data_IF_301197381982
#
_entry.id   IF_301197381982
#
_cell.length_a   1.000
_cell.length_b   1.000
_cell.length_c   1.000
_cell.angle_alpha   90.00
_cell.angle_beta   90.00
_cell.angle_gamma   90.00
#
_symmetry.space_group_name_H-M   'P 1'
#
loop_
_entity.id
_entity.type
_entity.pdbx_description
1 polymer ?
#
# COMPACT_ATOMS: atom_id res chain seq x y z
N UNK A 1 2.34 -32.23 22.13
CA UNK A 1 2.24 -31.28 20.81
C UNK A 1 2.46 -30.13 20.66
N UNK A 2 3.60 -29.60 20.17
CA UNK A 2 4.10 -28.68 20.50
C UNK A 2 3.83 -27.50 19.59
N UNK A 3 3.87 -26.28 20.32
CA UNK A 3 3.01 -25.02 20.10
C UNK A 3 4.18 -24.49 18.67
N UNK A 4 3.36 -24.30 17.87
CA UNK A 4 3.89 -23.40 16.41
C UNK A 4 4.25 -22.00 16.60
N UNK A 5 5.72 -21.55 16.17
CA UNK A 5 6.40 -20.38 16.36
C UNK A 5 5.31 -18.63 16.61
N UNK A 6 5.09 -18.43 17.71
CA UNK A 6 4.13 -17.45 17.79
C UNK A 6 5.01 -16.24 16.76
N UNK A 7 4.47 -15.89 15.54
CA UNK A 7 5.04 -14.72 14.79
C UNK A 7 4.96 -13.60 15.22
N UNK A 8 6.80 -13.26 15.33
CA UNK A 8 7.05 -12.16 16.53
C UNK A 8 6.70 -11.09 15.21
N UNK A 9 6.01 -9.87 15.51
CA UNK A 9 5.57 -9.00 14.72
C UNK A 9 6.61 -8.08 14.90
N UNK A 10 7.27 -7.76 13.87
CA UNK A 10 8.89 -7.02 13.88
C UNK A 10 8.31 -5.48 14.46
N UNK A 11 9.76 -5.18 15.37
CA UNK A 11 9.30 -4.23 16.02
C UNK A 11 9.58 -3.19 15.31
N UNK A 12 8.78 -1.71 15.71
CA UNK A 12 8.78 -0.44 14.80
C UNK A 12 10.01 0.17 14.47
N UNK A 13 11.19 -0.21 15.43
CA UNK A 13 12.41 0.06 15.04
C UNK A 13 13.26 -0.92 14.24
N UNK A 14 12.98 -2.11 14.09
CA UNK A 14 13.33 -3.17 12.93
C UNK A 14 12.53 -2.55 11.35
N UNK A 15 11.04 -1.92 11.32
CA UNK A 15 10.80 -1.71 10.57
C UNK A 15 10.95 0.23 9.87
N UNK A 16 11.26 0.33 10.42
CA UNK A 16 12.29 1.99 10.66
C UNK A 16 13.75 2.11 10.22
N UNK A 17 14.93 0.67 10.49
CA UNK A 17 15.88 0.21 10.15
C UNK A 17 15.44 -0.15 8.87
N UNK A 18 14.35 -1.17 8.53
CA UNK A 18 14.46 -1.38 6.79
C UNK A 18 14.07 -0.33 5.78
N UNK A 19 13.22 0.89 6.30
CA UNK A 19 13.20 1.97 5.38
C UNK A 19 14.23 3.09 5.47
N UNK A 20 15.11 3.15 6.80
CA UNK A 20 15.86 4.06 6.85
C UNK A 20 17.13 3.70 7.04
N UNK A 21 17.36 2.94 6.76
CA UNK A 21 18.81 2.06 6.37
C UNK A 21 19.73 2.30 7.82
N UNK A 22 20.77 2.45 8.08
CA UNK A 22 21.90 2.76 8.82
C UNK A 22 21.48 4.05 9.95
N UNK A 23 20.59 4.68 9.65
CA UNK A 23 20.65 6.02 10.51
C UNK A 23 19.80 6.09 12.02
N UNK A 24 20.24 6.60 12.88
CA UNK A 24 20.85 6.37 14.13
C UNK A 24 18.98 7.44 14.64
N UNK A 25 18.39 8.32 13.70
CA UNK A 25 17.27 8.82 13.85
C UNK A 25 16.54 9.54 12.56
N UNK A 26 15.63 9.53 12.75
CA UNK A 26 14.69 10.22 11.65
C UNK A 26 14.94 11.88 11.79
N UNK A 27 15.21 12.67 11.10
CA UNK A 27 14.97 14.37 10.84
C UNK A 27 13.69 14.67 11.46
N UNK A 28 13.47 15.75 11.66
CA UNK A 28 12.24 16.68 11.80
C UNK A 28 11.11 16.02 11.25
N UNK A 29 11.28 16.49 9.73
CA UNK A 29 10.73 16.50 8.54
C UNK A 29 10.15 14.94 8.63
N UNK A 30 11.29 13.88 8.64
CA UNK A 30 10.88 12.24 8.49
C UNK A 30 9.74 12.10 9.31
N UNK A 31 10.50 12.61 10.98
CA UNK A 31 9.01 12.26 12.16
C UNK A 31 7.49 12.97 11.99
N UNK A 32 7.84 13.61 11.37
CA UNK A 32 6.92 14.59 11.48
C UNK A 32 5.54 14.28 10.24
N UNK A 33 6.11 13.37 9.12
CA UNK A 33 5.43 13.01 7.71
C UNK A 33 4.95 11.53 8.89
N UNK A 34 5.98 10.96 9.57
CA UNK A 34 5.47 9.32 9.68
C UNK A 34 4.55 9.47 10.82
N UNK A 35 4.21 10.91 11.66
CA UNK A 35 2.86 11.23 12.45
C UNK A 35 1.60 11.54 12.14
N UNK A 36 2.04 12.08 10.77
CA UNK A 36 0.62 12.42 10.07
C UNK A 36 0.45 11.15 9.16
N UNK A 37 1.26 10.04 8.85
CA UNK A 37 0.77 9.02 7.96
C UNK A 37 -0.28 8.46 9.27
N UNK A 38 0.81 7.74 10.32
CA UNK A 38 -0.13 7.05 11.22
C UNK A 38 -1.39 7.84 11.69
N UNK A 39 -1.52 9.34 11.45
CA UNK A 39 -2.52 9.77 12.51
C UNK A 39 -3.91 9.57 11.08
N UNK A 40 -3.62 9.90 9.71
CA UNK A 40 -4.28 9.58 8.39
C UNK A 40 -4.65 8.26 8.59
N UNK A 41 -4.05 7.02 8.96
CA UNK A 41 -4.74 5.78 8.88
C UNK A 41 -5.40 5.39 10.17
N UNK A 42 -5.71 5.94 11.46
CA UNK A 42 -6.45 6.00 12.58
C UNK A 42 -7.55 6.51 11.86
N UNK A 43 -8.15 7.75 10.91
CA UNK A 43 -8.88 8.01 10.63
C UNK A 43 -9.62 7.44 9.70
N UNK A 44 -8.76 6.07 8.73
CA UNK A 44 -9.58 5.37 8.16
C UNK A 44 -11.25 4.50 9.03
N UNK A 45 -11.84 4.67 7.51
CA UNK A 45 -13.53 4.25 7.96
C UNK A 45 -13.20 2.60 8.21
N UNK A 46 -13.70 1.34 8.56
CA UNK A 46 -13.77 0.02 8.78
C UNK A 46 -14.97 -0.32 8.69
N UNK A 47 -15.25 -1.17 7.91
CA UNK A 47 -16.49 -2.15 8.09
C UNK A 47 -16.09 -3.62 8.21
N UNK A 48 -16.18 -4.10 9.32
CA UNK A 48 -15.81 -5.45 9.69
C UNK A 48 -14.26 -5.72 9.29
N UNK A 49 -13.78 -4.58 9.38
CA UNK A 49 -11.90 -4.72 9.83
C UNK A 49 -11.43 -4.36 8.63
N UNK A 50 -12.02 -4.46 7.22
CA UNK A 50 -11.63 -3.93 6.58
C UNK A 50 -11.75 -2.38 5.63
N UNK A 51 -11.16 -2.05 5.12
CA UNK A 51 -11.21 -0.13 4.72
C UNK A 51 -12.27 -0.22 4.20
N UNK A 52 -13.43 0.84 4.91
CA UNK A 52 -14.69 1.38 3.72
C UNK A 52 -14.19 1.99 2.99
N UNK A 53 -14.10 1.88 1.67
CA UNK A 53 -14.06 2.93 0.55
C UNK A 53 -15.29 2.94 -0.44
N UNK A 54 -16.42 2.20 -0.02
CA UNK A 54 -17.64 2.45 -0.42
C UNK A 54 -18.85 3.96 -0.59
N UNK A 55 -18.03 4.42 1.10
CA UNK A 55 -18.70 5.06 1.62
C UNK A 55 -17.76 6.99 0.95
N UNK A 56 -18.48 7.90 0.61
CA UNK A 56 -17.75 8.99 0.61
C UNK A 56 -16.74 9.19 1.59
N UNK A 57 -17.51 9.47 2.71
CA UNK A 57 -16.17 9.48 4.09
C UNK A 57 -15.00 8.78 3.48
N UNK A 58 -15.91 7.10 3.89
CA UNK A 58 -14.50 5.84 3.83
C UNK A 58 -13.31 6.82 2.86
N UNK A 59 -13.82 6.63 0.87
CA UNK A 59 -13.49 7.02 0.31
C UNK A 59 -12.32 8.50 0.30
N UNK A 60 -12.82 9.38 0.62
CA UNK A 60 -11.77 10.64 1.35
C UNK A 60 -11.06 10.12 2.32
N UNK A 61 -11.37 9.73 3.39
CA UNK A 61 -10.61 9.36 4.02
C UNK A 61 -8.88 8.39 4.05
N UNK A 62 -9.62 7.33 2.88
CA UNK A 62 -8.56 6.81 2.12
C UNK A 62 -7.40 7.45 1.39
N UNK A 63 -8.48 8.54 0.33
CA UNK A 63 -7.88 9.61 -0.18
C UNK A 63 -6.52 10.10 0.14
N UNK A 64 -7.06 10.78 1.16
CA UNK A 64 -6.13 11.22 2.47
C UNK A 64 -4.82 10.67 2.95
N UNK A 65 -4.95 9.24 2.96
CA UNK A 65 -3.88 8.33 4.15
C UNK A 65 -3.02 7.60 3.20
N UNK A 66 -3.10 7.98 1.22
CA UNK A 66 -2.46 7.86 0.07
C UNK A 66 -2.22 8.69 -0.02
N UNK A 67 -2.46 9.87 0.40
CA UNK A 67 -2.00 11.69 0.29
C UNK A 67 -0.55 11.37 0.75
N UNK A 68 -1.13 11.37 2.30
CA UNK A 68 0.43 10.89 3.25
C UNK A 68 1.40 10.08 3.14
N UNK A 69 0.65 8.89 2.77
CA UNK A 69 1.72 7.50 2.19
C UNK A 69 2.12 7.94 0.91
N UNK A 70 2.10 8.87 0.12
CA UNK A 70 2.97 8.86 -1.25
C UNK A 70 4.52 10.48 -0.57
N UNK A 71 3.53 11.79 -0.03
CA UNK A 71 4.38 12.59 0.66
C UNK A 71 5.62 11.29 1.60
N UNK A 72 5.33 10.85 2.15
CA UNK A 72 6.01 10.33 3.44
C UNK A 72 7.13 9.63 2.44
N UNK A 73 6.81 8.74 1.44
CA UNK A 73 7.79 7.98 0.65
C UNK A 73 8.52 8.94 -0.42
N UNK A 74 8.30 10.02 -0.65
CA UNK A 74 9.00 11.26 -1.28
C UNK A 74 10.09 12.00 0.20
N UNK A 75 9.68 12.40 1.05
CA UNK A 75 10.13 12.51 2.40
C UNK A 75 11.33 12.33 2.80
N UNK A 76 11.04 10.33 2.56
CA UNK A 76 11.96 9.59 3.36
C UNK A 76 12.58 8.87 2.15
N UNK A 77 12.50 9.69 0.94
CA UNK A 77 13.74 9.30 -0.52
C UNK A 77 13.15 7.94 -0.30
N UNK A 78 12.53 7.30 -0.14
CA UNK A 78 12.22 5.83 -1.00
C UNK A 78 12.04 6.21 -2.25
N UNK A 79 13.03 5.06 -3.28
CA UNK A 79 12.81 5.22 -5.17
C UNK A 79 11.70 4.58 -5.22
N UNK A 80 11.20 5.06 -6.58
CA UNK A 80 10.07 4.18 -7.53
C UNK A 80 10.42 3.13 -8.05
N UNK A 81 9.52 2.12 -7.23
CA UNK A 81 9.71 1.12 -8.18
C UNK A 81 9.58 0.86 -10.11
N UNK A 82 10.28 0.50 -10.33
CA UNK A 82 10.26 0.65 -12.02
C UNK A 82 9.11 -0.11 -12.38
N UNK A 83 8.45 0.31 -13.63
CA UNK A 83 7.03 0.07 -14.39
C UNK A 83 8.08 -0.56 -15.84
N UNK A 84 8.91 -0.67 -15.85
CA UNK A 84 9.16 -1.40 -17.21
C UNK A 84 8.12 -2.57 -17.86
N UNK A 85 7.19 -3.16 -16.71
CA UNK A 85 6.64 -4.12 -17.14
C UNK A 85 5.52 -3.63 -17.80
N UNK A 86 5.11 -2.39 -17.48
CA UNK A 86 4.39 -2.05 -18.40
C UNK A 86 3.67 -1.16 -19.95
N UNK A 87 5.26 -1.53 -20.49
CA UNK A 87 5.63 -1.53 -21.73
C UNK A 87 5.08 -2.48 -22.42
N UNK A 88 4.51 -3.51 -21.93
CA UNK A 88 3.62 -4.50 -22.45
C UNK A 88 2.18 -4.32 -22.72
N UNK A 89 1.48 -3.41 -21.92
CA UNK A 89 0.22 -2.99 -21.77
C UNK A 89 0.14 -2.20 -23.21
N UNK A 90 -1.33 -2.05 -23.87
CA UNK A 90 -1.93 -1.41 -24.37
C UNK A 90 -1.72 0.18 -24.88
N UNK A 91 -1.67 0.88 -25.45
CA UNK A 91 -1.53 2.52 -25.73
C UNK A 91 -2.62 2.94 -24.63
N UNK A 92 -3.42 2.54 -24.47
CA UNK A 92 -5.08 3.10 -24.23
C UNK A 92 -4.62 2.63 -22.37
N UNK A 93 -4.49 1.61 -22.08
CA UNK A 93 -3.78 1.39 -20.63
C UNK A 93 -3.07 2.16 -20.06
N UNK A 94 -1.73 2.57 -20.68
CA UNK A 94 -0.51 3.52 -20.53
C UNK A 94 -1.22 4.96 -20.18
N UNK A 95 -1.79 4.88 -21.34
CA UNK A 95 -2.13 6.56 -21.10
C UNK A 95 -3.08 6.91 -19.55
N UNK A 96 -4.08 5.13 -19.32
CA UNK A 96 -4.96 6.00 -18.04
C UNK A 96 -3.91 5.68 -17.13
N UNK A 97 -2.44 5.18 -16.92
CA UNK A 97 -2.09 5.21 -15.59
C UNK A 97 -0.21 5.68 -16.59
N UNK A 98 -0.67 6.80 -16.28
CA UNK A 98 1.29 7.76 -16.58
C UNK A 98 2.31 7.43 -15.79
N UNK A 99 3.49 7.01 -16.30
CA UNK A 99 4.54 6.93 -15.43
C UNK A 99 5.64 7.66 -14.73
N UNK A 100 4.87 8.81 -14.99
CA UNK A 100 5.44 10.32 -14.89
C UNK A 100 5.63 10.50 -12.69
N UNK A 101 5.39 9.18 -12.16
CA UNK A 101 5.74 9.52 -10.28
C UNK A 101 5.31 8.48 -10.19
N UNK A 102 4.99 7.98 -8.36
CA UNK A 102 3.56 7.24 -7.74
C UNK A 102 2.47 7.43 -7.87
N UNK A 103 1.57 6.61 -7.78
CA UNK A 103 0.25 7.12 -8.42
C UNK A 103 -0.79 6.28 -7.28
N UNK A 104 -0.88 6.74 -6.31
CA UNK A 104 -1.74 5.93 -5.43
C UNK A 104 -2.98 6.38 -5.62
N UNK A 105 -4.20 5.92 -5.91
CA UNK A 105 -5.50 5.46 -5.73
C UNK A 105 -6.30 4.27 -5.27
N UNK A 106 -7.29 4.97 -4.75
CA UNK A 106 -8.74 3.89 -4.18
C UNK A 106 -9.20 3.17 -4.28
N UNK A 107 -9.62 3.65 -5.91
CA UNK A 107 -10.27 2.35 -6.59
C UNK A 107 -9.11 0.78 -6.94
N UNK A 108 -7.22 1.12 -7.03
CA UNK A 108 -6.43 0.36 -7.14
C UNK A 108 -6.33 -0.40 -5.93
N UNK A 109 -6.13 0.00 -5.05
CA UNK A 109 -6.52 -0.33 -3.27
C UNK A 109 -7.36 -0.91 -3.41
N UNK A 110 -8.70 -0.65 -3.31
CA UNK A 110 -9.78 -1.51 -3.08
C UNK A 110 -9.74 -2.75 -4.13
N UNK A 111 -9.28 -2.79 -5.23
CA UNK A 111 -9.34 -3.96 -6.14
C UNK A 111 -8.34 -4.67 -5.88
N UNK A 112 -7.52 -4.13 -5.28
CA UNK A 112 -5.97 -4.73 -4.46
C UNK A 112 -6.52 -5.62 -2.72
N UNK A 113 -7.32 -5.27 -1.96
CA UNK A 113 -7.88 -5.39 -1.31
C UNK A 113 -9.01 -6.68 -1.39
N UNK A 114 -10.18 -6.46 -2.51
CA UNK A 114 -10.86 -7.82 -3.11
C UNK A 114 -10.33 -9.08 -2.93
N UNK A 115 -8.82 -9.34 -3.61
CA UNK A 115 -8.22 -10.45 -3.76
C UNK A 115 -9.07 -11.08 -4.97
N UNK A 116 -9.43 -10.65 -5.93
CA UNK A 116 -9.39 -11.07 -7.03
C UNK A 116 -8.83 -11.67 -7.47
N UNK A 117 -8.48 -13.77 -7.52
CA UNK A 117 -7.73 -13.97 -8.45
C UNK A 117 -7.53 -14.19 -9.80
N UNK A 118 -9.02 -13.36 -10.20
CA UNK A 118 -9.78 -13.75 -11.74
C UNK A 118 -9.67 -12.39 -12.08
N UNK A 119 -10.03 -11.76 -13.42
CA UNK A 119 -10.84 -10.62 -13.54
C UNK A 119 -10.88 -11.28 -15.38
N UNK A 120 -12.32 -10.82 -15.32
CA UNK A 120 -13.03 -10.54 -16.51
C UNK A 120 -13.04 -9.25 -17.25
N UNK A 121 -12.57 -8.97 -18.50
CA UNK A 121 -12.37 -8.03 -19.43
C UNK A 121 -13.03 -8.46 -20.50
N UNK A 122 -14.01 -7.43 -21.28
CA UNK A 122 -14.48 -7.88 -22.48
C UNK A 122 -14.57 -9.18 -22.56
N UNK A 123 -15.41 -10.29 -21.56
CA UNK A 123 -15.69 -11.52 -22.42
C UNK A 123 -14.69 -12.38 -22.37
N UNK A 124 -13.24 -11.64 -21.75
CA UNK A 124 -11.82 -12.75 -21.74
C UNK A 124 -11.23 -12.77 -20.05
N UNK A 125 -11.04 -14.10 -19.61
CA UNK A 125 -10.62 -14.26 -18.33
C UNK A 125 -9.13 -13.98 -18.47
N UNK A 126 -9.01 -13.32 -17.30
CA UNK A 126 -7.25 -13.37 -17.02
C UNK A 126 -7.52 -13.43 -15.02
N UNK A 127 -6.36 -14.89 -15.82
CA UNK A 127 -5.89 -14.59 -14.12
C UNK A 127 -4.65 -14.09 -13.40
N UNK A 128 -4.69 -13.44 -12.33
CA UNK A 128 -3.45 -13.03 -11.58
C UNK A 128 -2.10 -14.44 -11.68
N UNK A 129 -1.25 -13.85 -12.14
CA UNK A 129 -0.03 -14.68 -11.97
C UNK A 129 0.20 -14.83 -10.26
N UNK A 130 0.40 -16.07 -9.68
CA UNK A 130 1.10 -16.11 -8.14
C UNK A 130 2.02 -15.16 -7.73
N UNK A 131 2.61 -14.37 -8.51
CA UNK A 131 3.59 -13.61 -7.86
C UNK A 131 2.83 -12.10 -7.45
N UNK A 132 1.59 -11.78 -8.66
CA UNK A 132 1.00 -10.50 -8.28
C UNK A 132 0.09 -11.22 -7.07
N UNK A 133 -0.45 -11.83 -7.08
CA UNK A 133 -1.68 -12.41 -5.71
C UNK A 133 -0.50 -12.25 -4.65
N UNK A 134 0.67 -12.72 -4.58
CA UNK A 134 1.71 -12.91 -2.81
C UNK A 134 1.67 -11.58 -2.80
N UNK A 135 1.94 -11.01 -4.12
CA UNK A 135 2.11 -9.42 -3.42
C UNK A 135 1.26 -8.49 -3.08
N UNK A 136 0.31 -9.01 -3.30
CA UNK A 136 -1.58 -8.57 -2.83
C UNK A 136 -1.86 -8.61 -1.49
N UNK A 137 -1.38 -10.31 -0.89
CA UNK A 137 -1.28 -10.35 0.30
C UNK A 137 -0.36 -9.77 1.25
N UNK A 138 0.74 -9.67 0.43
CA UNK A 138 2.14 -8.73 1.38
C UNK A 138 1.50 -7.50 1.53
N UNK A 139 1.09 -6.54 0.77
CA UNK A 139 0.67 -5.29 0.86
C UNK A 139 -0.86 -4.91 1.63
N UNK A 140 -1.46 -6.41 2.19
CA UNK A 140 -2.52 -6.25 3.15
C UNK A 140 -2.08 -6.40 4.64
N UNK A 141 -1.13 -7.48 4.59
CA UNK A 141 -0.35 -7.23 5.63
C UNK A 141 0.18 -5.82 6.28
N UNK A 142 0.76 -5.34 5.56
CA UNK A 142 1.90 -4.55 5.80
C UNK A 142 0.78 -3.01 6.34
N UNK A 143 -0.49 -3.40 5.57
CA UNK A 143 -1.45 -1.76 5.36
C UNK A 143 -1.87 -2.22 7.05
N UNK A 144 -2.46 -3.50 7.34
CA UNK A 144 -2.73 -3.88 8.62
C UNK A 144 -2.24 -3.63 9.70
N UNK A 145 -0.51 -3.41 9.65
CA UNK A 145 0.81 -3.66 9.97
C UNK A 145 0.47 -1.91 11.12
N UNK A 146 -0.07 -0.91 10.09
CA UNK A 146 0.41 0.11 10.18
C UNK A 146 -0.22 0.80 11.76
N UNK A 147 -1.56 0.03 11.65
CA UNK A 147 -1.79 -0.16 13.50
C UNK A 147 -1.49 -0.63 15.01
N UNK A 148 -0.16 -1.34 14.72
CA UNK A 148 0.50 -1.77 16.09
C UNK A 148 1.79 -0.21 16.20
N UNK A 149 1.29 1.19 15.98
CA UNK A 149 2.69 1.80 15.66
C UNK A 149 2.09 2.76 16.86
#
# INVERSE_FOLDING_TARGET
LPAGPRGRRPCVAAMLRMICGSRAALSAAEAAVVERLCTSHKTLLKDDGVVNVSSEAGYAACAAFLGEADRAAQILGIPVASRAYRASFSANYRALFPDSGRLYRVDVLETSLAQHSEIWVNGEHFELSPGAAALGVELQQAFAGVEAV
#
